data_IF_894198253389
#
_entry.id   IF_894198253389
#
_cell.length_a   1.000
_cell.length_b   1.000
_cell.length_c   1.000
_cell.angle_alpha   90.00
_cell.angle_beta   90.00
_cell.angle_gamma   90.00
#
_symmetry.space_group_name_H-M   'P 1'
#
loop_
_entity.id
_entity.type
_entity.pdbx_description
1 polymer ?
#
# COMPACT_ATOMS: atom_id res chain seq x y z
N UNK A 1 -8.98 10.95 27.26
CA UNK A 1 -8.30 12.43 26.64
C UNK A 1 -7.69 12.16 25.83
N UNK A 2 -8.02 12.83 24.81
CA UNK A 2 -7.07 13.06 23.34
C UNK A 2 -5.72 13.70 23.73
N UNK A 3 -5.62 14.09 24.27
CA UNK A 3 -4.65 14.78 24.76
C UNK A 3 -3.46 14.41 25.70
N UNK A 4 -4.09 13.03 25.69
CA UNK A 4 -3.05 11.85 27.10
C UNK A 4 -2.48 11.47 25.88
N UNK A 5 -1.07 11.05 26.27
CA UNK A 5 -0.34 10.05 25.43
C UNK A 5 -0.78 8.73 25.75
N UNK A 6 -1.16 7.98 24.87
CA UNK A 6 -1.19 6.21 25.40
C UNK A 6 -0.04 5.63 25.81
N UNK A 7 -0.52 4.51 26.93
CA UNK A 7 0.52 3.88 27.23
C UNK A 7 0.81 2.59 26.46
N UNK A 8 1.74 2.79 25.31
CA UNK A 8 1.74 1.63 24.50
C UNK A 8 1.78 0.34 25.18
N UNK A 9 3.01 0.25 25.51
CA UNK A 9 3.60 -0.88 26.62
C UNK A 9 2.52 -2.00 26.98
N UNK A 10 1.26 -1.15 27.33
CA UNK A 10 0.01 -1.94 28.38
C UNK A 10 -1.24 -2.13 27.16
N UNK A 11 -0.82 -1.35 25.70
CA UNK A 11 -2.24 -1.56 25.03
C UNK A 11 -1.91 -2.60 24.02
N UNK A 12 -0.49 -2.75 23.72
CA UNK A 12 0.21 -3.65 22.31
C UNK A 12 -0.04 -5.11 22.47
N UNK A 13 -0.69 -5.65 21.42
CA UNK A 13 -0.61 -7.16 21.47
C UNK A 13 0.37 -8.02 20.76
N UNK A 14 -0.03 -7.46 19.58
CA UNK A 14 0.72 -7.84 18.22
C UNK A 14 2.10 -7.31 17.88
N UNK A 15 2.45 -5.69 18.37
CA UNK A 15 3.89 -5.27 18.13
C UNK A 15 4.30 -4.70 19.62
N UNK A 16 5.52 -4.30 19.30
CA UNK A 16 6.20 -3.73 20.18
C UNK A 16 5.66 -2.06 19.79
N UNK A 17 6.49 -1.21 21.42
CA UNK A 17 6.49 0.59 20.76
C UNK A 17 7.99 0.97 20.29
N UNK A 18 7.35 1.46 18.87
CA UNK A 18 8.83 2.11 17.76
C UNK A 18 10.28 2.13 18.67
N UNK A 19 10.01 2.96 19.75
CA UNK A 19 11.68 2.80 20.23
C UNK A 19 11.69 1.60 20.74
N UNK A 20 11.10 0.64 21.30
CA UNK A 20 11.40 -0.60 21.76
C UNK A 20 12.27 -1.37 20.67
N UNK A 21 11.51 -1.26 19.36
CA UNK A 21 11.75 -2.09 18.51
C UNK A 21 13.44 -1.68 18.01
N UNK A 22 14.00 -2.85 17.04
CA UNK A 22 15.45 -2.69 16.63
C UNK A 22 16.25 -2.23 16.52
N UNK A 23 17.43 -1.85 16.55
CA UNK A 23 18.20 -0.61 15.86
C UNK A 23 18.52 -0.97 14.33
N UNK A 24 18.14 -2.53 13.74
CA UNK A 24 18.64 -2.64 12.79
C UNK A 24 17.45 -3.16 11.75
N UNK A 25 17.56 -2.09 10.70
CA UNK A 25 16.36 -2.67 9.96
C UNK A 25 16.28 -3.88 8.98
N UNK A 26 15.14 -4.36 9.21
CA UNK A 26 14.56 -5.80 8.69
C UNK A 26 13.72 -5.61 7.21
N UNK A 27 14.21 -6.43 6.31
CA UNK A 27 13.29 -6.15 4.78
C UNK A 27 12.61 -7.17 4.39
N UNK A 28 11.58 -7.31 4.21
CA UNK A 28 11.29 -8.16 3.52
C UNK A 28 10.73 -7.79 1.97
N UNK A 29 10.53 -9.50 1.27
CA UNK A 29 9.84 -9.38 -0.39
C UNK A 29 8.58 -10.23 0.27
N UNK A 30 7.67 -9.18 -1.18
CA UNK A 30 5.94 -9.76 -0.99
C UNK A 30 6.16 -10.07 -2.24
N UNK A 31 5.66 -11.31 -2.53
CA UNK A 31 5.08 -11.68 -3.84
C UNK A 31 3.60 -11.57 -3.99
N UNK A 32 3.65 -11.03 -5.67
CA UNK A 32 2.11 -10.68 -5.50
C UNK A 32 1.92 -11.09 -7.39
N UNK A 33 -0.03 -12.41 -7.41
CA UNK A 33 0.18 -12.31 -8.71
C UNK A 33 -1.13 -11.53 -8.73
N UNK A 34 -1.59 -10.93 -9.81
CA UNK A 34 -2.77 -10.09 -9.92
C UNK A 34 -3.30 -9.55 -8.77
N UNK A 35 -2.93 -8.68 -7.90
CA UNK A 35 -3.14 -7.89 -7.08
C UNK A 35 -3.34 -9.05 -5.50
N UNK A 36 -3.29 -10.11 -5.74
CA UNK A 36 -3.20 -11.06 -4.72
C UNK A 36 -1.76 -11.06 -3.87
N UNK A 37 -1.20 -10.90 -2.61
CA UNK A 37 0.16 -11.63 -2.06
C UNK A 37 -0.21 -12.96 -2.05
N UNK A 38 0.96 -13.43 -2.76
CA UNK A 38 0.98 -15.13 -2.50
C UNK A 38 2.13 -15.49 -1.67
N UNK A 39 3.29 -14.93 -1.32
CA UNK A 39 4.81 -15.27 -0.82
C UNK A 39 5.10 -14.34 0.00
N UNK A 40 6.31 -14.30 0.67
CA UNK A 40 7.03 -13.67 1.57
C UNK A 40 8.01 -14.79 1.85
N UNK A 41 9.43 -13.44 1.19
CA UNK A 41 11.01 -14.01 0.67
C UNK A 41 11.07 -15.15 0.25
N UNK A 42 10.30 -15.44 -0.83
CA UNK A 42 10.36 -16.42 -1.92
C UNK A 42 9.14 -17.45 -1.26
N UNK A 43 8.70 -18.09 -0.03
CA UNK A 43 8.19 -18.64 0.24
C UNK A 43 6.71 -18.76 0.04
N UNK A 44 6.04 -19.36 -0.75
CA UNK A 44 4.63 -19.56 -1.29
C UNK A 44 3.66 -19.85 0.17
N UNK A 45 2.61 -19.12 0.83
CA UNK A 45 1.91 -19.04 2.13
C UNK A 45 0.74 -19.25 1.38
N UNK A 46 -0.18 -20.06 2.43
CA UNK A 46 -1.88 -19.36 2.40
C UNK A 46 -2.17 -18.34 2.83
N UNK A 47 -3.16 -17.29 2.36
CA UNK A 47 -3.33 -16.08 2.80
C UNK A 47 -3.40 -16.18 4.26
N UNK A 48 -4.19 -17.07 4.98
CA UNK A 48 -3.80 -17.01 6.68
C UNK A 48 -2.10 -16.53 6.97
N UNK A 49 -1.62 -17.77 6.87
CA UNK A 49 0.48 -17.93 7.05
C UNK A 49 0.64 -16.58 6.54
N UNK A 50 0.41 -15.90 5.60
CA UNK A 50 1.27 -15.23 5.36
C UNK A 50 1.37 -13.74 6.03
N UNK A 51 -0.49 -13.67 6.31
CA UNK A 51 -0.98 -12.29 7.01
C UNK A 51 -0.18 -12.68 8.64
N UNK A 52 -0.36 -13.95 9.17
CA UNK A 52 0.11 -14.21 10.65
C UNK A 52 1.73 -14.10 10.62
N UNK A 53 2.42 -14.44 9.51
CA UNK A 53 4.24 -14.58 9.28
C UNK A 53 4.04 -13.05 9.17
N UNK A 54 3.27 -12.05 8.43
CA UNK A 54 3.42 -10.94 8.29
C UNK A 54 3.14 -9.65 9.69
N UNK A 55 2.43 -10.24 10.17
CA UNK A 55 1.64 -9.18 11.95
C UNK A 55 3.13 -9.71 12.84
N UNK A 56 3.94 -10.93 12.27
CA UNK A 56 5.14 -10.99 13.48
C UNK A 56 6.10 -10.12 12.81
N UNK A 57 6.44 -10.34 11.29
CA UNK A 57 7.80 -9.40 11.56
C UNK A 57 7.66 -7.50 11.70
N UNK A 58 6.21 -7.40 11.05
CA UNK A 58 5.76 -6.10 11.64
C UNK A 58 5.56 -5.62 12.93
N UNK A 59 5.22 -6.50 13.48
CA UNK A 59 5.06 -6.27 15.01
C UNK A 59 6.37 -6.29 15.65
N UNK A 60 7.79 -7.43 15.42
CA UNK A 60 8.80 -6.84 16.33
C UNK A 60 9.34 -6.04 15.55
N UNK A 61 9.28 -4.77 14.41
CA UNK A 61 9.61 -3.39 13.87
C UNK A 61 8.56 -2.41 14.51
N UNK A 62 7.92 -2.73 15.33
CA UNK A 62 6.76 -1.90 15.63
C UNK A 62 5.86 -1.27 14.41
N UNK A 63 5.54 -2.04 13.53
CA UNK A 63 5.00 -1.59 12.33
C UNK A 63 3.69 -1.48 12.80
N UNK A 64 2.73 -0.46 11.76
CA UNK A 64 0.79 -0.43 11.42
C UNK A 64 0.13 0.01 13.44
N UNK A 65 1.01 1.01 13.98
CA UNK A 65 0.44 1.26 15.21
C UNK A 65 -0.38 3.00 14.70
N UNK A 66 -1.55 2.67 15.01
CA UNK A 66 -2.28 3.82 14.81
C UNK A 66 -3.13 4.13 16.02
N UNK A 67 -3.04 5.54 16.28
CA UNK A 67 -3.83 6.27 17.95
C UNK A 67 -4.80 7.36 16.88
N UNK A 68 -6.18 6.81 16.98
CA UNK A 68 -7.04 7.77 16.07
C UNK A 68 -8.10 8.21 17.02
N UNK A 69 -8.58 9.32 16.08
CA UNK A 69 -10.18 9.80 17.32
C UNK A 69 -10.97 9.71 15.95
N UNK A 70 -11.61 8.67 15.87
CA UNK A 70 -12.74 8.82 14.83
C UNK A 70 -14.07 8.70 15.24
N UNK A 71 -15.04 8.69 13.92
CA UNK A 71 -16.96 8.98 13.88
C UNK A 71 -16.81 6.87 14.04
N UNK A 72 -17.55 6.75 15.05
CA UNK A 72 -18.57 6.07 15.16
C UNK A 72 -19.97 6.02 14.23
N UNK A 73 -20.45 4.74 13.76
CA UNK A 73 -21.79 4.98 12.58
C UNK A 73 -22.68 5.63 13.04
N UNK A 74 -22.73 5.78 14.25
CA UNK A 74 -23.88 7.07 14.90
C UNK A 74 -23.32 8.47 15.14
N UNK A 75 -21.95 9.18 14.69
CA UNK A 75 -21.61 10.15 14.63
C UNK A 75 -20.63 10.46 16.00
N UNK A 76 -20.86 9.25 17.00
CA UNK A 76 -20.11 9.60 17.99
C UNK A 76 -18.27 9.64 17.76
N UNK A 77 -17.52 10.94 18.62
CA UNK A 77 -16.34 10.35 18.62
C UNK A 77 -15.91 9.48 19.61
N UNK A 78 -14.80 8.56 18.74
CA UNK A 78 -14.28 7.60 20.26
C UNK A 78 -12.67 7.88 19.62
N UNK A 79 -11.49 7.65 20.52
CA UNK A 79 -10.50 7.43 20.40
C UNK A 79 -9.83 5.47 20.59
N UNK A 80 -9.02 5.29 19.54
CA UNK A 80 -8.82 3.94 19.55
C UNK A 80 -7.46 3.78 19.17
N UNK A 81 -6.45 2.82 19.95
CA UNK A 81 -5.06 2.45 19.89
C UNK A 81 -5.38 1.14 18.78
N UNK A 82 -4.99 1.07 17.66
CA UNK A 82 -5.33 -0.36 16.71
C UNK A 82 -3.76 -0.67 16.24
N UNK A 83 -3.77 -2.08 15.90
CA UNK A 83 -2.17 -2.64 15.47
C UNK A 83 -2.85 -3.43 14.36
N UNK A 84 -2.02 -2.94 12.91
CA UNK A 84 -2.18 -3.52 11.93
C UNK A 84 -0.96 -4.11 11.25
N UNK A 85 0.36 -4.49 11.91
CA UNK A 85 1.30 -4.86 11.11
C UNK A 85 1.49 -5.65 10.07
N UNK A 86 0.59 -6.29 9.86
CA UNK A 86 0.76 -7.22 8.56
C UNK A 86 0.17 -6.30 7.19
N UNK A 87 -0.91 -5.75 8.09
CA UNK A 87 -2.11 -5.10 7.00
C UNK A 87 -1.31 -3.64 6.43
N UNK A 88 -0.17 -3.33 7.21
CA UNK A 88 0.30 -1.92 6.74
C UNK A 88 1.36 -2.52 5.74
N UNK A 89 2.16 -3.53 6.07
CA UNK A 89 3.07 -3.64 5.12
C UNK A 89 2.52 -4.55 3.84
N UNK A 90 1.65 -5.19 3.38
CA UNK A 90 0.76 -5.37 2.43
C UNK A 90 0.17 -4.32 1.62
N UNK A 91 -0.48 -3.26 2.35
CA UNK A 91 -0.69 -2.43 1.70
C UNK A 91 0.07 -1.07 1.11
N UNK A 92 1.21 -0.94 1.66
CA UNK A 92 2.68 -0.35 1.41
C UNK A 92 3.29 -1.33 -0.14
N UNK A 93 3.03 -2.55 0.29
CA UNK A 93 3.81 -3.27 -0.86
C UNK A 93 2.95 -3.21 -2.23
N UNK A 94 1.53 -3.25 -2.28
CA UNK A 94 0.19 -3.34 -2.75
C UNK A 94 0.23 -2.07 -3.75
N UNK A 95 0.68 -0.99 -3.47
CA UNK A 95 0.61 0.29 -3.48
C UNK A 95 1.69 0.74 -4.79
N UNK A 96 2.88 -0.03 -4.18
CA UNK A 96 4.58 0.38 -4.76
C UNK A 96 4.43 -0.51 -6.10
N UNK A 97 3.32 -1.65 -5.97
CA UNK A 97 3.26 -2.15 -6.93
C UNK A 97 2.43 -1.62 -8.50
N UNK A 98 1.39 -1.21 -7.64
CA UNK A 98 0.23 -0.27 -8.10
C UNK A 98 0.90 0.59 -9.07
N UNK A 99 2.15 1.66 -8.14
CA UNK A 99 2.54 2.60 -9.02
C UNK A 99 3.42 2.63 -10.21
N UNK A 100 4.34 0.95 -10.38
CA UNK A 100 4.69 0.69 -11.24
C UNK A 100 4.35 -0.20 -12.18
N UNK A 101 2.89 -0.68 -12.30
CA UNK A 101 2.28 -1.84 -13.09
C UNK A 101 1.06 -0.49 -14.12
N UNK A 102 0.05 0.06 -12.91
CA UNK A 102 -0.70 0.54 -13.61
C UNK A 102 -0.66 2.05 -14.24
N UNK A 103 -1.50 2.54 -15.05
CA UNK A 103 -1.10 3.64 -15.87
C UNK A 103 -1.79 4.82 -14.94
N UNK A 104 -1.80 6.24 -15.23
CA UNK A 104 -1.76 7.38 -14.27
C UNK A 104 -3.12 7.46 -13.69
N UNK A 105 -4.19 6.95 -15.29
CA UNK A 105 -5.39 7.80 -14.90
C UNK A 105 -6.28 6.22 -14.08
N UNK A 106 -5.89 4.93 -14.31
CA UNK A 106 -6.12 3.84 -13.98
C UNK A 106 -5.89 3.90 -11.88
N UNK A 107 -5.02 4.47 -12.20
CA UNK A 107 -4.28 4.75 -10.36
C UNK A 107 -5.25 5.59 -9.34
N UNK A 108 -5.23 6.56 -10.35
CA UNK A 108 -6.21 8.19 -10.08
C UNK A 108 -7.58 7.65 -9.49
N UNK A 109 -8.57 6.81 -10.30
CA UNK A 109 -9.58 6.15 -10.29
C UNK A 109 -9.53 5.36 -9.09
N UNK A 110 -8.71 4.27 -8.79
CA UNK A 110 -8.47 3.06 -7.97
C UNK A 110 -8.63 4.14 -6.62
N UNK A 111 -7.41 4.71 -6.58
CA UNK A 111 -7.81 5.67 -5.02
C UNK A 111 -8.84 6.32 -4.81
N UNK A 112 -9.38 6.87 -5.85
CA UNK A 112 -10.40 7.61 -5.42
C UNK A 112 -11.93 6.67 -4.82
N UNK A 113 -12.03 5.58 -5.73
CA UNK A 113 -13.15 4.96 -5.48
C UNK A 113 -12.67 3.80 -3.95
N UNK A 114 -11.58 3.94 -3.84
CA UNK A 114 -10.97 2.43 -3.05
C UNK A 114 -11.83 3.68 -1.44
N UNK A 115 -12.03 4.75 -1.21
CA UNK A 115 -12.47 5.40 0.11
C UNK A 115 -14.10 4.81 0.17
N UNK A 116 -14.68 4.79 -0.69
CA UNK A 116 -16.21 3.82 -1.13
C UNK A 116 -16.30 2.98 -0.71
N UNK A 117 -15.41 1.69 -1.28
CA UNK A 117 -15.19 0.76 -0.96
C UNK A 117 -14.88 0.16 0.48
N UNK A 118 -13.67 0.76 1.46
CA UNK A 118 -13.71 0.72 2.73
C UNK A 118 -14.64 1.26 3.17
N UNK A 119 -15.83 2.36 3.54
CA UNK A 119 -16.74 2.85 3.91
C UNK A 119 -17.93 1.65 4.01
N UNK A 120 -18.03 1.00 2.62
CA UNK A 120 -18.86 -0.64 2.65
C UNK A 120 -18.49 -1.33 3.78
N UNK A 121 -17.51 -1.27 3.37
CA UNK A 121 -16.65 -2.58 4.63
C UNK A 121 -16.96 -2.06 5.94
N UNK A 122 -16.66 -0.99 6.20
CA UNK A 122 -17.28 -0.46 7.64
C UNK A 122 -18.44 -0.56 7.87
N UNK A 123 -18.86 0.08 7.30
CA UNK A 123 -20.80 -0.15 7.58
C UNK A 123 -21.49 -1.54 7.17
N UNK A 124 -20.63 -2.33 6.95
CA UNK A 124 -21.08 -4.09 6.96
C UNK A 124 -21.95 -4.17 5.95
N UNK A 125 -22.06 -3.84 5.16
CA UNK A 125 -22.18 -3.78 3.76
C UNK A 125 -21.84 -4.47 2.30
N UNK A 126 -21.10 -5.73 2.93
CA UNK A 126 -20.15 -6.78 2.11
C UNK A 126 -20.87 -7.11 1.28
N UNK A 127 -22.19 -7.67 1.18
CA UNK A 127 -23.03 -8.43 0.66
C UNK A 127 -23.78 -7.72 -0.20
N UNK A 128 -23.56 -6.34 -0.71
CA UNK A 128 -24.56 -5.84 -1.58
C UNK A 128 -23.70 -5.46 -3.10
N UNK A 129 -24.46 -5.26 -3.99
CA UNK A 129 -24.05 -5.45 -5.29
C UNK A 129 -22.91 -4.12 -6.00
N UNK A 130 -23.16 -3.05 -4.57
CA UNK A 130 -22.50 -2.32 -4.80
C UNK A 130 -20.58 -2.63 -4.39
N UNK A 131 -20.63 -2.93 -3.67
CA UNK A 131 -19.31 -3.70 -3.09
C UNK A 131 -18.59 -4.92 -3.64
N UNK A 132 -19.73 -5.52 -4.82
CA UNK A 132 -19.59 -6.62 -5.26
C UNK A 132 -19.57 -6.56 -6.89
N UNK A 133 -19.79 -5.27 -7.55
CA UNK A 133 -19.51 -4.43 -8.55
C UNK A 133 -17.49 -3.60 -8.39
N UNK A 134 -17.59 -3.17 -7.15
CA UNK A 134 -16.60 -2.40 -6.96
C UNK A 134 -15.12 -3.76 -7.24
N UNK A 135 -15.74 -4.67 -6.49
CA UNK A 135 -14.82 -5.73 -6.30
C UNK A 135 -14.42 -6.53 -7.54
N UNK A 136 -15.45 -6.85 -8.87
CA UNK A 136 -14.94 -7.37 -9.65
C UNK A 136 -14.31 -6.21 -10.99
N UNK A 137 -14.61 -4.94 -10.50
CA UNK A 137 -13.97 -3.76 -11.31
C UNK A 137 -12.54 -3.78 -10.73
N UNK A 138 -11.93 -3.73 -9.20
CA UNK A 138 -10.68 -4.10 -8.92
C UNK A 138 -10.09 -5.29 -9.30
N UNK A 139 -10.56 -6.40 -9.40
CA UNK A 139 -10.21 -7.92 -9.90
C UNK A 139 -9.72 -7.57 -11.94
N UNK A 140 -10.42 -6.51 -12.33
CA UNK A 140 -10.25 -6.55 -13.28
C UNK A 140 -8.92 -5.27 -13.65
N UNK A 141 -8.83 -4.80 -12.73
CA UNK A 141 -7.56 -3.76 -12.89
C UNK A 141 -6.18 -4.40 -12.45
N UNK A 142 -6.23 -5.16 -11.33
CA UNK A 142 -5.23 -5.78 -11.08
C UNK A 142 -4.63 -6.79 -11.82
N UNK A 143 -5.01 -6.97 -12.83
CA UNK A 143 -4.52 -8.84 -13.83
C UNK A 143 -2.83 -8.42 -14.35
N UNK A 144 -2.40 -7.18 -13.89
CA UNK A 144 -1.22 -6.57 -14.45
C UNK A 144 -0.58 -6.41 -13.04
N UNK A 145 -1.04 -6.59 -11.90
CA UNK A 145 -0.59 -6.36 -10.32
C UNK A 145 0.35 -7.46 -10.35
N UNK A 146 1.10 -8.05 -11.06
CA UNK A 146 2.08 -9.01 -10.73
C UNK A 146 3.33 -8.81 -10.55
N UNK A 147 3.94 -9.49 -9.36
CA UNK A 147 5.57 -9.14 -8.93
C UNK A 147 6.05 -9.13 -8.02
N UNK A 148 7.03 -8.22 -7.58
CA UNK A 148 7.92 -8.51 -5.98
C UNK A 148 7.92 -7.30 -5.27
N UNK A 149 7.55 -6.75 -4.35
CA UNK A 149 8.23 -5.30 -3.90
C UNK A 149 8.97 -5.92 -2.62
N UNK A 150 10.29 -5.53 -2.20
CA UNK A 150 10.85 -5.41 -1.39
C UNK A 150 10.74 -3.94 0.00
N UNK A 151 10.52 -4.33 0.82
CA UNK A 151 10.44 -2.95 1.92
C UNK A 151 11.27 -3.26 2.78
N UNK A 152 11.16 -2.00 3.58
CA UNK A 152 12.41 -1.70 4.67
C UNK A 152 11.45 -1.09 6.35
N UNK A 153 11.96 -2.11 6.72
CA UNK A 153 10.87 -1.73 8.41
C UNK A 153 11.70 -1.37 9.23
N UNK A 154 12.08 -0.41 9.76
CA UNK A 154 12.56 0.08 10.56
C UNK A 154 11.91 1.30 12.08
N UNK A 155 11.41 0.76 13.17
CA UNK A 155 11.32 1.84 13.82
C UNK A 155 9.98 2.32 13.56
N UNK A 156 8.74 1.67 13.41
CA UNK A 156 7.45 1.89 13.02
C UNK A 156 7.46 2.56 11.89
N UNK A 157 8.35 2.51 11.09
CA UNK A 157 8.06 2.98 9.52
C UNK A 157 8.75 1.78 8.63
N UNK A 158 7.57 1.64 7.92
CA UNK A 158 7.54 0.26 6.26
C UNK A 158 7.84 1.65 5.41
N UNK A 159 9.22 1.28 4.49
CA UNK A 159 9.45 2.32 3.35
C UNK A 159 9.75 1.18 2.36
N UNK A 160 9.39 1.72 1.04
CA UNK A 160 9.79 0.82 -0.25
C UNK A 160 11.05 0.82 -0.48
N UNK A 161 11.83 0.04 -0.66
CA UNK A 161 13.13 -0.60 -0.98
C UNK A 161 13.63 -1.22 -2.13
N UNK A 162 12.79 -1.37 -3.05
CA UNK A 162 12.48 -1.33 -4.55
C UNK A 162 11.35 -2.82 -5.19
N UNK A 163 10.79 -2.65 -6.17
CA UNK A 163 9.69 -2.89 -6.73
C UNK A 163 10.23 -3.56 -8.53
N UNK A 164 9.81 -4.60 -8.53
CA UNK A 164 9.81 -5.90 -10.11
C UNK A 164 8.33 -5.91 -10.09
N UNK A 165 8.43 -6.16 -11.82
CA UNK A 165 7.06 -6.59 -12.44
C UNK A 165 7.19 -6.93 -13.91
N UNK A 166 7.16 -8.20 -14.32
CA UNK A 166 7.09 -7.93 -16.01
C UNK A 166 6.22 -6.82 -16.81
N UNK A 167 5.33 -6.48 -15.90
CA UNK A 167 4.44 -5.40 -16.25
C UNK A 167 4.88 -4.53 -16.62
N UNK A 168 5.86 -3.58 -15.68
CA UNK A 168 6.12 -2.56 -15.34
C UNK A 168 6.22 -1.29 -16.93
N UNK A 169 5.48 -0.28 -16.45
CA UNK A 169 5.26 0.96 -17.12
C UNK A 169 6.66 1.61 -17.32
N UNK A 170 7.54 1.07 -15.87
CA UNK A 170 8.50 2.01 -16.04
C UNK A 170 9.67 1.51 -16.88
N UNK A 171 10.76 3.01 -17.44
CA UNK A 171 11.18 2.72 -18.65
C UNK A 171 12.47 3.33 -18.60
N UNK A 172 14.12 3.60 -17.79
CA UNK A 172 15.06 4.00 -17.50
C UNK A 172 15.43 5.06 -18.79
N UNK A 173 14.71 4.65 -20.06
CA UNK A 173 15.71 4.88 -21.03
C UNK A 173 14.68 6.38 -21.16
N UNK A 174 13.41 6.01 -21.01
CA UNK A 174 12.65 7.25 -20.90
C UNK A 174 12.34 7.89 -19.98
N UNK A 175 12.69 7.73 -18.68
CA UNK A 175 12.84 8.77 -17.68
C UNK A 175 14.06 8.98 -17.40
N UNK A 176 15.30 8.78 -18.05
CA UNK A 176 16.55 9.36 -18.16
C UNK A 176 16.88 10.71 -18.67
N UNK A 177 16.75 11.91 -17.73
CA UNK A 177 17.19 12.93 -17.53
C UNK A 177 18.94 13.31 -18.59
N UNK A 178 19.95 12.72 -19.03
CA UNK A 178 20.44 12.67 -19.40
C UNK A 178 20.68 12.28 -20.82
N UNK A 179 22.41 12.25 -21.72
CA UNK A 179 21.96 12.25 -23.58
C UNK A 179 21.73 11.23 -23.61
N UNK A 180 21.32 10.49 -23.17
CA UNK A 180 21.11 8.54 -23.56
C UNK A 180 20.06 8.95 -24.93
N UNK A 181 20.38 7.62 -25.79
CA UNK A 181 19.43 7.76 -26.77
C UNK A 181 17.76 8.31 -26.92
N UNK A 182 17.79 9.13 -27.28
CA UNK A 182 16.09 9.99 -27.18
C UNK A 182 15.13 9.28 -28.01
N UNK A 183 14.61 8.37 -27.06
CA UNK A 183 13.30 7.62 -27.31
C UNK A 183 12.13 8.62 -28.31
N UNK A 184 12.46 10.06 -27.54
CA UNK A 184 11.37 11.29 -27.86
C UNK A 184 12.09 11.91 -28.46
N UNK A 185 11.27 13.34 -28.68
CA UNK A 185 12.17 14.67 -29.24
C UNK A 185 11.57 15.62 -27.96
N UNK A 186 12.95 16.12 -27.07
CA UNK A 186 12.04 16.71 -26.27
C UNK A 186 11.05 18.53 -26.80
N UNK A 187 11.60 18.47 -27.83
CA UNK A 187 10.63 19.20 -28.61
C UNK A 187 9.17 19.22 -28.79
N UNK A 188 8.41 17.97 -28.54
CA UNK A 188 7.28 17.62 -28.61
C UNK A 188 6.55 18.10 -27.30
N UNK A 189 7.10 18.08 -25.75
CA UNK A 189 6.80 18.80 -24.80
C UNK A 189 6.38 19.89 -25.21
N UNK A 190 7.30 20.93 -25.70
CA UNK A 190 6.61 22.11 -26.13
C UNK A 190 5.06 22.27 -26.94
N UNK A 191 5.09 21.70 -27.66
CA UNK A 191 3.76 21.57 -28.39
C UNK A 191 2.95 21.09 -27.56
N UNK A 192 2.93 19.91 -26.66
CA UNK A 192 2.25 19.38 -25.54
C UNK A 192 1.63 20.57 -24.83
N UNK A 193 2.64 20.78 -24.17
CA UNK A 193 2.53 22.28 -23.29
C UNK A 193 1.46 23.17 -23.46
N UNK A 194 1.69 23.73 -24.85
CA UNK A 194 1.19 24.76 -25.91
C UNK A 194 -0.04 24.32 -25.80
N UNK A 195 -1.07 23.22 -26.38
CA UNK A 195 -2.08 22.63 -26.23
C UNK A 195 -2.66 22.51 -25.06
N UNK A 196 -2.30 21.71 -24.21
CA UNK A 196 -2.76 21.94 -22.86
C UNK A 196 -3.29 23.13 -22.33
N UNK A 197 -2.84 23.95 -22.23
CA UNK A 197 -2.62 24.91 -21.41
C UNK A 197 -3.52 25.69 -22.36
N UNK A 198 -4.00 25.75 -23.20
CA UNK A 198 -5.18 26.92 -24.30
C UNK A 198 -6.20 27.46 -23.60
N UNK A 199 -6.89 26.02 -22.86
CA UNK A 199 -8.77 26.53 -22.17
C UNK A 199 -8.47 27.62 -21.27
#
# INVERSE_FOLDING_TARGET
DPWNEPQLDNLLKLSVSPEKAPDKATYVEIGFEAGEPVSVDGEKLSPLALVEKLNKIGGENGIGIADIVEDRLVGMKSRGVYETPGGTILYTAIEELEYLCLDRDTQAFKRMSQTQFSQLVYDGKWFTPLRESMSAMYDEMDKYVTGTVKLKLYKGNCTPAGAKSKYSLYNEEIASFGDSKELYSHKDSEGFINLFGLP
#
